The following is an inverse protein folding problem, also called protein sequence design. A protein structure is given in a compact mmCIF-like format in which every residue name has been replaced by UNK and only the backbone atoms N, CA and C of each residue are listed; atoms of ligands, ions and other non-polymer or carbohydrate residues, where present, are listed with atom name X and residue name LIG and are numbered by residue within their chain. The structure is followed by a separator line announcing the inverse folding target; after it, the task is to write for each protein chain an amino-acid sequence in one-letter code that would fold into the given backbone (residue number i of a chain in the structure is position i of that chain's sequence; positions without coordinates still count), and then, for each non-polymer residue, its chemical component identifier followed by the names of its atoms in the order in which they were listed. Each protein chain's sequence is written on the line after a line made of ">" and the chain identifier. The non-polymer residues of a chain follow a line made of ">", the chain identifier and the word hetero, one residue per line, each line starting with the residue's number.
data_IF_016362793739
#
_entry.id   IF_016362793739
#
_cell.length_a   1.000
_cell.length_b   1.000
_cell.length_c   1.000
_cell.angle_alpha   90.00
_cell.angle_beta   90.00
_cell.angle_gamma   90.00
#
_symmetry.space_group_name_H-M   'P 1'
#
loop_
_entity.id
_entity.type
_entity.pdbx_description
1 polymer ?
#
# COMPACT_ATOMS: atom_id res chain seq x y z
N UNK A 1 -41.23 42.47 12.44
CA UNK A 1 -41.51 40.89 12.68
C UNK A 1 -41.42 40.40 11.54
N UNK A 2 -40.49 39.78 10.82
CA UNK A 2 -40.39 39.37 9.41
C UNK A 2 -40.41 37.67 9.72
N UNK A 3 -41.40 37.35 9.89
CA UNK A 3 -41.74 35.18 9.46
C UNK A 3 -41.88 35.19 8.67
N UNK A 4 -40.86 34.92 7.96
CA UNK A 4 -40.14 34.51 6.82
C UNK A 4 -40.44 32.69 7.08
N UNK A 5 -41.11 32.15 6.50
CA UNK A 5 -41.77 30.77 6.82
C UNK A 5 -40.03 29.73 6.69
N UNK A 6 -39.25 29.88 7.30
CA UNK A 6 -37.86 28.76 7.48
C UNK A 6 -38.59 27.29 7.11
N UNK A 7 -38.74 27.10 5.67
CA UNK A 7 -38.71 25.75 5.34
C UNK A 7 -38.06 24.42 6.09
N UNK A 8 -38.62 24.23 6.79
CA UNK A 8 -37.83 23.05 7.61
C UNK A 8 -37.76 21.81 6.37
N UNK A 9 -36.88 21.33 6.13
CA UNK A 9 -36.30 20.21 5.34
C UNK A 9 -35.72 19.18 6.54
N UNK A 10 -35.86 17.96 6.28
CA UNK A 10 -35.16 16.76 6.49
C UNK A 10 -33.49 16.64 5.96
N UNK A 11 -33.07 15.92 6.91
CA UNK A 11 -31.86 15.78 6.57
C UNK A 11 -31.25 15.04 4.86
N UNK A 12 -32.85 14.12 4.19
CA UNK A 12 -32.38 13.59 2.94
C UNK A 12 -32.44 14.76 2.04
N UNK A 13 -33.73 15.90 2.24
CA UNK A 13 -34.14 16.96 1.42
C UNK A 13 -32.65 17.74 1.57
N UNK A 14 -31.79 18.00 2.37
CA UNK A 14 -31.01 18.54 2.63
C UNK A 14 -29.76 18.07 1.45
N UNK A 15 -29.56 16.76 1.39
CA UNK A 15 -28.60 16.27 1.43
C UNK A 15 -28.34 16.44 -0.49
N UNK A 16 -29.82 16.22 -0.68
CA UNK A 16 -30.13 16.18 -2.60
C UNK A 16 -29.82 18.01 -2.96
N UNK A 17 -29.75 18.71 -2.00
CA UNK A 17 -29.71 20.20 -2.39
C UNK A 17 -28.28 20.36 -2.02
N UNK A 18 -27.20 19.86 -1.61
CA UNK A 18 -25.76 20.04 -1.14
C UNK A 18 -24.98 18.83 -1.54
N UNK A 19 -23.85 19.06 -1.84
CA UNK A 19 -22.50 18.10 -2.04
C UNK A 19 -22.58 17.02 -0.93
N UNK A 20 -22.92 17.02 0.47
CA UNK A 20 -22.91 16.67 1.65
C UNK A 20 -23.88 15.44 1.87
N UNK A 21 -23.44 14.56 2.39
CA UNK A 21 -24.44 13.31 2.83
C UNK A 21 -25.20 13.60 3.98
N UNK A 22 -26.67 13.09 4.12
CA UNK A 22 -27.16 13.33 5.67
C UNK A 22 -26.91 12.76 6.63
N UNK A 23 -25.62 12.15 6.86
CA UNK A 23 -24.91 11.75 7.93
C UNK A 23 -24.11 12.86 8.18
N UNK A 24 -23.18 13.48 7.17
CA UNK A 24 -22.51 14.59 7.49
C UNK A 24 -23.20 15.45 8.30
N UNK A 25 -24.51 16.12 7.64
CA UNK A 25 -25.22 17.24 8.12
C UNK A 25 -25.45 17.04 9.82
N UNK A 26 -26.31 15.25 9.86
CA UNK A 26 -26.19 15.07 11.35
C UNK A 26 -25.21 15.34 12.45
N UNK A 27 -23.84 15.07 11.95
CA UNK A 27 -22.79 15.10 12.77
C UNK A 27 -22.16 16.42 12.35
N UNK A 28 -23.13 17.74 11.60
CA UNK A 28 -22.86 18.93 12.29
C UNK A 28 -23.91 19.63 13.39
N UNK A 29 -24.64 19.06 12.89
CA UNK A 29 -26.10 19.43 14.15
C UNK A 29 -25.18 18.92 15.61
N UNK A 30 -24.94 17.61 15.53
CA UNK A 30 -24.41 17.33 16.87
C UNK A 30 -23.37 17.87 17.46
N UNK A 31 -22.36 18.68 16.64
CA UNK A 31 -20.97 19.36 16.67
C UNK A 31 -21.24 20.85 17.13
N UNK A 32 -22.81 21.31 16.88
CA UNK A 32 -23.46 22.37 16.76
C UNK A 32 -22.86 23.58 16.06
N UNK A 33 -22.27 23.03 14.70
CA UNK A 33 -21.46 23.42 13.42
C UNK A 33 -22.63 23.93 12.58
N UNK A 34 -24.11 23.36 12.43
CA UNK A 34 -25.32 23.27 11.54
C UNK A 34 -26.19 23.59 12.32
N UNK A 35 -27.28 24.36 12.59
CA UNK A 35 -28.82 24.75 13.25
C UNK A 35 -29.59 23.22 12.60
N UNK A 36 -29.95 23.21 13.65
CA UNK A 36 -31.08 21.43 13.54
C UNK A 36 -31.84 21.09 14.96
N UNK A 37 -32.89 20.54 15.00
CA UNK A 37 -32.93 19.83 15.75
C UNK A 37 -33.72 18.60 15.28
N UNK A 38 -33.87 17.50 16.59
CA UNK A 38 -34.48 16.43 16.55
C UNK A 38 -35.97 16.08 17.14
N UNK A 39 -36.54 15.44 16.09
CA UNK A 39 -38.07 15.98 15.96
C UNK A 39 -38.41 14.08 15.49
N UNK A 40 -39.52 13.44 16.61
CA UNK A 40 -39.80 11.71 16.14
C UNK A 40 -38.60 10.71 15.81
N UNK A 41 -37.76 11.02 16.35
CA UNK A 41 -36.69 9.84 15.82
C UNK A 41 -35.30 10.70 14.94
N UNK A 42 -36.10 11.71 14.13
CA UNK A 42 -35.48 11.90 12.59
C UNK A 42 -34.68 13.72 13.35
N UNK A 43 -33.89 14.04 12.62
CA UNK A 43 -33.11 15.49 11.79
C UNK A 43 -33.81 15.51 11.48
N UNK A 44 -33.67 17.61 11.46
CA UNK A 44 -34.29 18.48 10.33
C UNK A 44 -33.44 19.63 10.76
N UNK A 45 -33.51 20.43 9.52
CA UNK A 45 -33.10 21.65 9.81
C UNK A 45 -33.67 22.72 8.52
N UNK A 46 -33.00 23.46 8.49
CA UNK A 46 -33.84 24.80 7.59
C UNK A 46 -32.64 24.87 6.35
N UNK A 47 -33.40 25.69 5.30
CA UNK A 47 -32.69 25.74 4.17
C UNK A 47 -31.60 26.77 4.33
N UNK A 48 -32.26 27.84 5.35
CA UNK A 48 -31.20 28.93 5.35
C UNK A 48 -30.34 28.83 6.19
N UNK A 49 -30.56 27.43 7.25
CA UNK A 49 -29.40 27.39 7.95
C UNK A 49 -28.18 26.58 7.51
N UNK A 50 -28.25 25.62 6.29
CA UNK A 50 -27.64 24.95 5.26
C UNK A 50 -27.17 25.61 4.62
N UNK A 51 -27.60 26.70 4.16
CA UNK A 51 -26.97 27.64 3.18
C UNK A 51 -26.11 28.83 3.84
N UNK A 52 -26.71 29.36 5.12
CA UNK A 52 -25.57 29.59 5.84
C UNK A 52 -24.07 29.26 5.91
N UNK A 53 -24.02 27.90 6.68
CA UNK A 53 -23.27 26.69 6.59
C UNK A 53 -22.19 27.28 5.46
N UNK A 54 -23.06 26.64 3.89
CA UNK A 54 -22.45 26.65 2.29
C UNK A 54 -21.38 27.62 2.39
N UNK A 55 -22.15 28.86 2.86
CA UNK A 55 -21.76 30.40 2.61
C UNK A 55 -20.32 30.13 3.88
N UNK A 56 -20.20 29.99 5.16
CA UNK A 56 -19.28 30.15 5.80
C UNK A 56 -18.43 29.19 5.04
N UNK A 57 -18.54 28.31 4.43
CA UNK A 57 -16.97 27.33 4.29
C UNK A 57 -16.33 27.86 3.17
N UNK A 58 -17.59 28.31 2.06
CA UNK A 58 -17.27 28.75 1.31
C UNK A 58 -16.19 30.11 1.18
N UNK A 59 -16.67 30.96 2.27
CA UNK A 59 -16.08 32.45 2.46
C UNK A 59 -14.43 31.79 3.08
N UNK A 60 -14.34 30.63 3.90
CA UNK A 60 -13.04 30.22 4.88
C UNK A 60 -12.05 29.23 3.48
N UNK A 61 -12.71 29.02 2.71
CA UNK A 61 -12.40 28.53 1.87
C UNK A 61 -11.64 29.85 0.77
N UNK A 62 -12.06 30.95 0.42
CA UNK A 62 -11.66 31.96 -0.28
C UNK A 62 -10.46 32.97 0.74
N UNK A 63 -10.58 32.64 1.92
CA UNK A 63 -10.01 33.56 2.71
C UNK A 63 -8.60 32.73 2.82
N UNK A 64 -8.46 31.34 2.92
CA UNK A 64 -7.03 31.11 2.39
C UNK A 64 -6.76 31.15 0.87
N UNK A 65 -7.50 31.31 -0.21
CA UNK A 65 -6.67 31.66 -1.47
C UNK A 65 -5.79 33.19 -1.54
N UNK A 66 -5.89 34.37 -0.88
CA UNK A 66 -5.05 35.30 -0.82
C UNK A 66 -3.68 35.04 -0.35
N UNK A 67 -3.68 33.60 0.38
CA UNK A 67 -1.93 33.21 0.52
C UNK A 67 -1.87 32.32 -0.43
N UNK A 68 -2.49 31.72 -1.77
CA UNK A 68 -1.72 31.46 -3.25
C UNK A 68 -1.48 32.09 -4.25
N UNK A 69 -1.31 34.11 -3.74
CA UNK A 69 -0.36 34.42 -4.01
C UNK A 69 0.56 34.92 -3.46
N UNK A 70 1.34 34.44 -2.37
CA UNK A 70 2.25 34.55 -1.85
C UNK A 70 3.15 34.28 -3.00
N UNK A 71 4.05 35.80 -3.02
CA UNK A 71 5.45 35.57 -4.02
C UNK A 71 6.38 34.63 -3.72
N UNK A 72 6.30 33.64 -3.63
CA UNK A 72 7.45 32.68 -3.16
C UNK A 72 8.67 33.63 -3.37
N UNK A 73 10.03 33.72 -2.84
CA UNK A 73 10.83 35.24 -2.93
C UNK A 73 12.08 33.91 -3.76
N UNK A 74 12.24 33.71 -5.25
CA UNK A 74 12.94 32.99 -5.91
C UNK A 74 14.24 32.16 -4.92
N UNK A 75 14.98 33.02 -3.95
CA UNK A 75 15.97 33.08 -3.60
C UNK A 75 15.32 32.06 -2.35
N UNK A 76 14.25 31.21 -2.24
CA UNK A 76 13.99 30.38 -1.62
C UNK A 76 13.82 28.68 -2.42
N UNK A 77 13.79 28.85 -3.77
CA UNK A 77 14.32 27.81 -4.85
C UNK A 77 15.70 27.37 -4.93
N UNK A 78 16.59 27.22 -3.92
CA UNK A 78 17.72 26.62 -4.02
C UNK A 78 17.26 24.98 -3.92
N UNK A 79 16.20 24.56 -4.25
CA UNK A 79 15.68 22.90 -4.68
C UNK A 79 17.28 22.61 -5.26
N UNK A 80 17.34 21.38 -4.15
CA UNK A 80 19.01 20.69 -4.47
C UNK A 80 18.95 20.32 -5.95
N UNK A 81 19.71 20.80 -6.94
CA UNK A 81 20.25 20.60 -8.28
C UNK A 81 20.57 19.31 -8.05
N UNK A 82 19.30 18.22 -8.07
CA UNK A 82 19.69 16.62 -8.02
C UNK A 82 20.55 16.50 -9.65
N UNK A 83 22.02 16.81 -9.65
CA UNK A 83 22.80 16.78 -10.41
C UNK A 83 22.56 15.42 -11.60
N UNK A 84 21.98 15.41 -12.44
CA UNK A 84 21.24 14.74 -13.09
C UNK A 84 22.08 13.42 -13.64
N UNK A 85 24.12 13.89 -13.88
CA UNK A 85 24.69 12.81 -13.72
C UNK A 85 24.81 12.05 -12.88
N UNK A 86 24.69 12.47 -11.03
CA UNK A 86 24.47 11.67 -10.76
C UNK A 86 23.28 10.28 -10.32
N UNK A 87 22.37 10.82 -11.07
CA UNK A 87 21.44 10.32 -10.96
C UNK A 87 21.52 8.78 -11.98
N UNK A 88 22.26 9.15 -12.72
CA UNK A 88 23.25 8.12 -14.16
C UNK A 88 23.66 7.38 -13.61
N UNK A 89 24.65 7.85 -12.69
CA UNK A 89 25.31 6.96 -11.97
C UNK A 89 25.38 6.01 -11.13
N UNK A 90 24.27 6.23 -10.50
CA UNK A 90 23.51 5.55 -9.44
C UNK A 90 22.80 4.34 -10.26
N UNK A 91 22.06 4.87 -10.87
CA UNK A 91 21.34 3.85 -11.76
C UNK A 91 22.44 2.76 -12.74
N UNK A 92 23.51 3.79 -13.43
CA UNK A 92 24.27 3.02 -13.84
C UNK A 92 25.00 1.23 -13.11
N UNK A 93 25.48 2.14 -11.68
CA UNK A 93 25.89 1.08 -10.50
C UNK A 93 25.22 -0.06 -10.29
N UNK A 94 23.89 0.18 -10.05
CA UNK A 94 22.62 -0.70 -9.69
C UNK A 94 22.49 -1.86 -10.95
N UNK A 95 22.67 -1.02 -11.95
CA UNK A 95 22.46 -2.15 -13.57
C UNK A 95 23.77 -3.05 -13.43
N UNK A 96 25.13 -2.53 -12.92
CA UNK A 96 25.62 -3.53 -13.48
C UNK A 96 25.96 -4.38 -12.24
N UNK A 97 25.75 -4.18 -11.08
CA UNK A 97 25.68 -4.63 -9.85
C UNK A 97 24.63 -5.96 -10.67
N UNK A 98 23.66 -5.36 -10.70
CA UNK A 98 22.30 -6.57 -11.24
C UNK A 98 22.82 -7.55 -12.29
N UNK A 99 23.67 -7.22 -13.23
CA UNK A 99 24.47 -8.21 -14.18
C UNK A 99 25.34 -9.12 -13.37
N UNK A 100 26.09 -8.40 -12.50
CA UNK A 100 27.20 -9.48 -11.94
C UNK A 100 26.72 -10.21 -11.14
N UNK A 101 25.41 -9.86 -10.06
CA UNK A 101 24.79 -10.98 -9.61
C UNK A 101 23.90 -11.98 -9.94
N UNK A 102 23.39 -11.32 -11.26
CA UNK A 102 22.42 -12.29 -12.02
C UNK A 102 23.19 -13.54 -12.38
N UNK A 103 24.66 -13.50 -12.92
CA UNK A 103 25.87 -14.25 -13.35
C UNK A 103 26.13 -14.78 -12.15
N UNK A 104 26.41 -14.05 -10.55
CA UNK A 104 26.98 -15.26 -9.68
C UNK A 104 25.96 -16.18 -9.28
N UNK A 105 24.68 -15.62 -9.50
CA UNK A 105 23.59 -16.49 -8.81
C UNK A 105 23.81 -18.04 -9.85
N UNK A 106 23.53 -17.86 -11.10
CA UNK A 106 23.58 -18.55 -12.40
C UNK A 106 24.38 -19.88 -12.20
N UNK A 107 25.95 -19.76 -11.76
CA UNK A 107 26.58 -20.71 -11.66
C UNK A 107 26.57 -21.50 -10.42
N UNK A 108 25.62 -20.92 -9.02
CA UNK A 108 25.52 -22.02 -8.04
C UNK A 108 24.54 -23.32 -8.56
N UNK A 109 23.63 -22.94 -9.47
CA UNK A 109 22.80 -24.07 -9.69
C UNK A 109 22.88 -25.28 -10.51
N UNK A 110 23.99 -25.36 -10.40
CA UNK A 110 24.60 -26.62 -11.67
C UNK A 110 25.26 -27.53 -10.88
N UNK A 111 26.05 -27.32 -9.39
CA UNK A 111 26.65 -27.66 -8.26
C UNK A 111 26.18 -28.67 -7.40
N UNK A 112 24.82 -28.67 -7.40
CA UNK A 112 24.38 -29.54 -6.71
C UNK A 112 23.42 -30.20 -7.31
N UNK A 113 23.51 -30.98 -8.72
CA UNK A 113 23.47 -31.91 -9.51
C UNK A 113 24.16 -32.83 -9.53
N UNK A 114 25.34 -33.15 -9.33
CA UNK A 114 26.60 -34.18 -9.29
C UNK A 114 26.68 -35.00 -8.24
N UNK A 115 25.82 -34.98 -6.55
CA UNK A 115 25.44 -35.68 -5.61
C UNK A 115 24.51 -36.33 -5.69
N UNK A 116 24.69 -37.94 -6.69
CA UNK A 116 23.36 -38.85 -7.10
C UNK A 116 23.48 -39.36 -5.19
N UNK A 117 22.22 -38.79 -4.41
CA UNK A 117 21.64 -39.40 -3.47
C UNK A 117 21.73 -41.56 -3.27
N UNK A 118 22.46 -41.78 -2.62
CA UNK A 118 22.74 -43.31 -2.73
C UNK A 118 22.28 -43.80 -1.49
N UNK A 119 21.51 -45.05 -1.41
CA UNK A 119 21.04 -45.71 -0.48
C UNK A 119 21.13 -46.88 -0.48
N UNK A 120 22.18 -47.56 0.90
CA UNK A 120 22.93 -48.05 1.40
C UNK A 120 22.11 -49.57 2.15
N UNK A 121 21.64 -50.97 1.70
CA UNK A 121 21.17 -51.85 2.97
C UNK A 121 22.05 -52.91 2.67
N UNK A 122 22.26 -53.67 3.91
CA UNK A 122 23.18 -54.79 3.59
C UNK A 122 22.31 -55.60 3.93
N UNK A 123 22.19 -57.06 3.56
CA UNK A 123 21.62 -58.41 3.68
C UNK A 123 22.11 -58.86 5.12
N UNK A 124 21.34 -60.31 5.11
CA UNK A 124 21.38 -61.03 6.60
C UNK A 124 23.16 -61.96 5.92
N UNK A 125 23.10 -61.95 4.69
CA UNK A 125 24.41 -62.86 3.55
C UNK A 125 25.71 -61.87 3.61
N UNK A 126 25.42 -61.05 4.10
CA UNK A 126 26.83 -59.95 4.14
C UNK A 126 26.82 -59.14 2.99
N UNK A 127 25.81 -59.19 1.71
CA UNK A 127 25.78 -58.82 0.45
C UNK A 127 25.37 -56.96 0.42
N UNK A 128 26.15 -56.03 -0.52
CA UNK A 128 25.74 -54.51 0.08
C UNK A 128 24.94 -54.60 -1.48
N UNK A 129 24.06 -54.04 -1.08
CA UNK A 129 22.75 -52.98 -2.43
C UNK A 129 22.54 -51.58 -2.18
N UNK A 130 23.34 -51.26 -3.26
CA UNK A 130 23.14 -49.81 -3.11
C UNK A 130 22.41 -49.29 -4.13
N UNK A 131 21.10 -47.99 -4.04
CA UNK A 131 20.47 -47.97 -4.89
C UNK A 131 21.15 -46.18 -5.41
N UNK A 132 21.12 -46.14 -6.92
CA UNK A 132 21.65 -45.22 -7.05
C UNK A 132 20.38 -44.47 -8.26
N UNK A 133 19.39 -43.17 -8.02
CA UNK A 133 18.67 -43.33 -8.71
C UNK A 133 17.36 -44.48 -9.13
N UNK A 134 17.16 -44.70 -10.43
CA UNK A 134 16.00 -45.53 -10.78
C UNK A 134 15.95 -46.89 -11.33
N UNK A 135 17.41 -47.11 -11.02
CA UNK A 135 18.24 -48.41 -11.06
C UNK A 135 19.28 -48.96 -9.84
N UNK A 136 18.59 -50.30 -10.04
CA UNK A 136 18.89 -51.10 -8.86
C UNK A 136 20.31 -51.77 -9.01
N UNK A 137 21.58 -51.71 -8.51
CA UNK A 137 22.57 -52.50 -8.44
C UNK A 137 23.38 -53.18 -7.27
N UNK A 138 23.65 -54.83 -7.22
CA UNK A 138 23.95 -55.48 -6.38
C UNK A 138 25.40 -55.83 -6.81
N UNK A 139 26.27 -55.58 -5.95
CA UNK A 139 27.49 -55.87 -5.79
C UNK A 139 27.89 -56.74 -4.37
N UNK A 140 27.67 -58.25 -4.69
CA UNK A 140 28.99 -58.87 -3.70
C UNK A 140 29.91 -58.84 -3.33
N UNK A 141 30.35 -58.10 -2.35
CA UNK A 141 32.00 -57.79 -1.98
C UNK A 141 32.09 -58.88 -0.66
N UNK A 142 32.77 -59.57 -1.20
CA UNK A 142 33.57 -60.28 -0.36
C UNK A 142 34.58 -59.83 0.51
N UNK A 143 34.69 -59.21 1.88
CA UNK A 143 35.72 -58.21 2.09
C UNK A 143 36.68 -59.92 2.36
N UNK A 144 37.58 -59.32 2.02
CA UNK A 144 39.14 -60.19 1.94
C UNK A 144 39.53 -59.57 3.40
N UNK A 145 39.48 -60.25 4.93
CA UNK A 145 39.88 -60.06 6.04
C UNK A 145 41.41 -59.69 5.51
N UNK A 146 42.14 -58.60 5.58
CA UNK A 146 43.51 -59.05 5.56
C UNK A 146 43.99 -59.07 7.61
N UNK A 147 44.19 -60.40 7.47
CA UNK A 147 45.64 -60.60 8.19
C UNK A 147 46.91 -59.84 8.01
#
# INVERSE_FOLDING_TARGET
>A
MNTSHQQLISLQEASNMTPYSADYLGLLIRKGRLEGFKEKGKWYTTREAVERYMRKVAEASYAHQENLNVEVPAEKIKMASVNFRWALILAGVIFVGAVLFGANSYVKSKQDSACAKYKVRKDESGNITIEVGKDEYVRNISVIQGE
#
